data_IF_007851505852
#
_entry.id   IF_007851505852
#
_cell.length_a   1.000
_cell.length_b   1.000
_cell.length_c   1.000
_cell.angle_alpha   90.00
_cell.angle_beta   90.00
_cell.angle_gamma   90.00
#
_symmetry.space_group_name_H-M   'P 1'
#
loop_
_entity.id
_entity.type
_entity.pdbx_description
1 polymer ?
#
# COMPACT_ATOMS: atom_id res chain seq x y z
N UNK A 1 -15.80 40.41 29.77
CA UNK A 1 -15.28 39.83 28.68
C UNK A 1 -15.61 39.87 27.53
N UNK A 2 -15.25 39.97 26.40
CA UNK A 2 -15.64 39.78 24.83
C UNK A 2 -16.16 39.05 24.54
N UNK A 3 -16.91 38.41 23.62
CA UNK A 3 -17.20 37.14 23.17
C UNK A 3 -16.23 36.86 22.14
N UNK A 4 -15.55 36.25 22.18
CA UNK A 4 -14.89 35.96 20.80
C UNK A 4 -15.51 36.12 19.43
N UNK A 5 -15.38 36.78 18.58
CA UNK A 5 -16.28 37.03 17.22
C UNK A 5 -15.78 35.89 16.51
N UNK A 6 -17.25 35.14 15.94
CA UNK A 6 -17.29 34.05 15.44
C UNK A 6 -16.70 34.01 14.14
N UNK A 7 -16.69 34.96 13.35
CA UNK A 7 -15.56 35.29 12.31
C UNK A 7 -14.16 34.87 12.64
N UNK A 8 -13.40 35.10 13.27
CA UNK A 8 -12.21 35.09 13.31
C UNK A 8 -12.27 33.50 13.59
N UNK A 9 -13.00 32.85 14.22
CA UNK A 9 -12.81 31.15 14.16
C UNK A 9 -13.11 30.48 13.12
N UNK A 10 -14.44 30.86 12.06
CA UNK A 10 -14.50 30.04 10.84
C UNK A 10 -12.90 30.87 9.95
N UNK A 11 -12.63 31.80 9.78
CA UNK A 11 -11.19 32.32 9.00
C UNK A 11 -10.23 31.63 9.28
N UNK A 12 -9.64 31.24 10.39
CA UNK A 12 -9.15 30.49 10.81
C UNK A 12 -9.16 28.90 10.32
N UNK A 13 -10.10 28.51 10.58
CA UNK A 13 -10.86 27.27 9.95
C UNK A 13 -9.99 26.71 8.38
N UNK A 14 -10.72 27.59 7.97
CA UNK A 14 -10.47 27.71 6.31
C UNK A 14 -8.71 27.94 6.07
N UNK A 15 -8.05 28.88 7.15
CA UNK A 15 -6.79 28.73 6.87
C UNK A 15 -5.83 27.59 7.14
N UNK A 16 -6.31 26.91 7.87
CA UNK A 16 -5.87 25.55 8.41
C UNK A 16 -6.50 24.06 7.47
N UNK A 17 -7.54 24.65 6.89
CA UNK A 17 -7.79 23.61 5.77
C UNK A 17 -7.40 24.07 4.62
N UNK A 18 -6.94 24.64 3.65
CA UNK A 18 -6.33 24.90 2.75
C UNK A 18 -4.55 24.68 3.17
N UNK A 19 -3.94 25.09 4.29
CA UNK A 19 -2.40 24.59 4.75
C UNK A 19 -3.05 22.95 4.78
N UNK A 20 -4.13 22.06 5.04
CA UNK A 20 -4.01 20.57 5.35
C UNK A 20 -4.24 19.95 3.21
N UNK A 21 -4.68 21.02 2.75
CA UNK A 21 -5.10 20.78 1.16
C UNK A 21 -3.62 21.25 0.26
N UNK A 22 -2.48 21.58 0.85
CA UNK A 22 -1.12 22.25 0.19
C UNK A 22 -0.47 21.03 0.01
N UNK A 23 0.45 21.29 -1.30
CA UNK A 23 0.79 20.50 -1.70
C UNK A 23 2.25 19.88 -0.99
N UNK A 24 2.61 20.50 -0.08
CA UNK A 24 3.64 19.83 1.44
C UNK A 24 2.84 19.26 2.33
N UNK A 25 1.55 18.89 2.25
CA UNK A 25 1.13 18.08 2.70
C UNK A 25 0.15 16.17 2.32
N UNK A 26 0.80 15.98 1.07
CA UNK A 26 -0.14 15.37 -0.16
C UNK A 26 0.40 13.90 0.77
N UNK A 27 1.32 13.38 1.84
CA UNK A 27 1.24 12.44 2.62
C UNK A 27 0.52 12.33 3.12
N UNK A 28 -0.30 13.47 4.35
CA UNK A 28 -0.92 13.37 5.28
C UNK A 28 -2.90 13.46 4.21
N UNK A 29 -2.55 14.19 2.75
CA UNK A 29 -4.13 13.59 2.22
C UNK A 29 -4.09 12.48 1.67
N UNK A 30 -3.35 11.73 1.66
CA UNK A 30 -3.21 10.19 1.08
C UNK A 30 -4.02 9.21 2.17
N UNK A 31 -2.65 9.78 3.36
CA UNK A 31 -3.41 8.67 4.86
C UNK A 31 -4.93 9.14 5.02
N UNK A 32 -5.44 10.76 5.04
CA UNK A 32 -6.78 10.67 5.50
C UNK A 32 -7.91 10.22 4.14
N UNK A 33 -7.16 10.13 2.97
CA UNK A 33 -8.10 9.12 1.92
C UNK A 33 -8.32 8.06 1.83
N UNK A 34 -7.09 7.61 2.05
CA UNK A 34 -7.04 5.79 2.48
C UNK A 34 -8.07 5.33 3.72
N UNK A 35 -7.68 6.33 4.54
CA UNK A 35 -9.07 6.28 5.87
C UNK A 35 -10.08 6.16 5.70
N UNK A 36 -10.95 7.26 4.56
CA UNK A 36 -12.12 7.63 4.27
C UNK A 36 -12.33 6.29 2.96
N UNK A 37 -11.34 5.93 2.55
CA UNK A 37 -11.85 4.87 1.38
C UNK A 37 -11.81 3.46 2.29
N UNK A 38 -10.90 3.24 3.22
CA UNK A 38 -11.25 1.84 4.05
C UNK A 38 -12.29 1.62 4.57
N UNK A 39 -13.28 2.79 5.22
CA UNK A 39 -14.51 3.20 6.09
C UNK A 39 -15.71 2.79 4.46
N UNK A 40 -15.47 3.50 3.72
CA UNK A 40 -16.34 3.45 3.06
C UNK A 40 -16.47 2.48 1.78
N UNK A 41 -15.57 2.61 0.92
CA UNK A 41 -15.17 1.81 -0.38
C UNK A 41 -14.68 0.41 0.00
N UNK A 42 -13.63 -0.11 1.24
CA UNK A 42 -13.64 -1.32 1.16
C UNK A 42 -14.92 -2.14 1.90
N UNK A 43 -15.79 -1.63 2.28
CA UNK A 43 -17.01 -2.33 2.78
C UNK A 43 -18.20 -2.62 1.62
N UNK A 44 -17.18 -1.47 0.14
CA UNK A 44 -18.36 -2.23 -0.88
C UNK A 44 -17.36 -3.69 -2.09
N UNK A 45 -15.96 -3.15 -1.81
CA UNK A 45 -14.99 -3.68 -2.23
C UNK A 45 -14.65 -5.37 -1.54
N UNK A 46 -15.04 -5.08 -0.82
CA UNK A 46 -14.42 -6.38 0.05
C UNK A 46 -15.75 -8.01 -0.47
N UNK A 47 -16.63 -7.57 -0.41
CA UNK A 47 -17.78 -8.57 -0.76
C UNK A 47 -17.60 -8.90 -2.34
N UNK A 48 -17.25 -7.74 -3.17
CA UNK A 48 -17.59 -7.76 -4.41
C UNK A 48 -16.14 -8.80 -4.99
N UNK A 49 -14.72 -8.77 -4.31
CA UNK A 49 -13.60 -9.22 -4.42
C UNK A 49 -13.90 -10.79 -3.37
N UNK A 50 -14.33 -10.95 -2.33
CA UNK A 50 -15.10 -12.52 -1.85
C UNK A 50 -16.12 -13.22 -2.68
N UNK A 51 -16.68 -12.28 -3.74
CA UNK A 51 -17.75 -13.22 -5.12
C UNK A 51 -16.84 -13.62 -5.94
N UNK A 52 -15.77 -12.40 -6.57
CA UNK A 52 -14.79 -12.85 -7.62
C UNK A 52 -13.83 -14.86 -7.23
N UNK A 53 -13.80 -14.29 -5.47
CA UNK A 53 -12.56 -15.20 -5.54
C UNK A 53 -13.65 -16.76 -5.34
N UNK A 54 -14.76 -16.56 -5.02
CA UNK A 54 -15.85 -17.35 -5.13
C UNK A 54 -16.07 -18.11 -6.70
N UNK A 55 -16.67 -17.20 -7.34
CA UNK A 55 -16.69 -17.44 -8.77
C UNK A 55 -15.76 -18.10 -9.71
N UNK A 56 -14.25 -17.58 -9.50
CA UNK A 56 -13.03 -18.41 -9.95
C UNK A 56 -12.71 -19.47 -9.37
N UNK A 57 -13.11 -20.26 -8.16
CA UNK A 57 -13.09 -21.33 -7.47
C UNK A 57 -14.08 -22.19 -8.67
N UNK A 58 -15.03 -22.07 -8.90
CA UNK A 58 -16.37 -22.55 -9.82
C UNK A 58 -15.54 -21.89 -11.58
N UNK A 59 -15.17 -21.88 -12.08
CA UNK A 59 -13.44 -21.64 -13.05
C UNK A 59 -14.44 -20.40 -14.02
N UNK A 60 -15.01 -19.68 -13.02
CA UNK A 60 -15.34 -18.61 -14.03
C UNK A 60 -14.57 -17.68 -14.93
N UNK A 61 -14.33 -17.82 -16.04
CA UNK A 61 -13.22 -17.00 -16.80
C UNK A 61 -12.88 -15.40 -16.70
N UNK A 62 -14.03 -14.95 -16.39
CA UNK A 62 -14.26 -13.14 -16.33
C UNK A 62 -13.42 -13.39 -14.54
N UNK A 63 -14.34 -14.20 -13.67
CA UNK A 63 -13.33 -13.87 -12.90
C UNK A 63 -11.93 -14.03 -12.31
N UNK A 64 -11.54 -15.05 -12.93
CA UNK A 64 -10.01 -15.79 -12.87
C UNK A 64 -9.76 -14.51 -13.95
N UNK A 65 -9.49 -13.70 -14.79
CA UNK A 65 -9.45 -12.75 -15.64
C UNK A 65 -9.87 -11.41 -14.88
N UNK A 66 -10.44 -11.30 -14.24
CA UNK A 66 -10.36 -9.32 -12.90
C UNK A 66 -9.68 -10.36 -11.94
N UNK A 67 -9.85 -11.46 -11.20
CA UNK A 67 -8.26 -11.42 -10.42
C UNK A 67 -7.06 -11.12 -10.58
N UNK A 68 -6.80 -11.77 -11.87
CA UNK A 68 -5.46 -11.69 -12.43
C UNK A 68 -5.47 -10.07 -12.91
N UNK A 69 -5.89 -9.57 -13.25
CA UNK A 69 -5.56 -7.66 -13.61
C UNK A 69 -5.14 -7.44 -12.11
N UNK A 70 -5.89 -7.65 -11.36
CA UNK A 70 -5.87 -7.05 -10.01
C UNK A 70 -4.51 -7.42 -9.85
N UNK A 71 -3.78 -8.29 -9.57
CA UNK A 71 -3.04 -8.88 -8.74
C UNK A 71 -1.51 -8.49 -9.82
N UNK A 72 -1.99 -8.52 -11.01
CA UNK A 72 -0.89 -7.78 -11.85
C UNK A 72 -0.88 -6.92 -11.60
N UNK A 73 -1.67 -5.61 -11.58
CA UNK A 73 -1.84 -4.44 -11.63
C UNK A 73 -0.92 -4.09 -9.77
N UNK A 74 -1.80 -4.84 -8.89
CA UNK A 74 -0.33 -4.58 -7.32
C UNK A 74 0.56 -4.81 -7.88
N UNK A 75 1.13 -5.51 -8.73
CA UNK A 75 2.48 -6.24 -9.10
C UNK A 75 3.42 -4.98 -9.77
N UNK A 76 2.83 -4.17 -11.09
CA UNK A 76 3.87 -3.59 -11.84
C UNK A 76 3.53 -1.80 -11.40
N UNK A 77 2.12 -1.81 -10.41
CA UNK A 77 1.94 -0.21 -10.29
C UNK A 77 3.20 0.35 -9.22
N UNK A 78 3.82 -0.27 -8.22
CA UNK A 78 4.97 0.22 -7.57
C UNK A 78 6.14 0.61 -8.25
N UNK A 79 6.81 -0.18 -9.43
CA UNK A 79 7.74 0.35 -9.95
C UNK A 79 7.19 1.16 -10.83
N UNK A 80 6.14 1.35 -11.68
CA UNK A 80 5.78 2.34 -12.55
C UNK A 80 5.84 3.44 -11.43
N UNK A 81 4.75 4.03 -10.09
CA UNK A 81 5.09 4.88 -9.60
C UNK A 81 6.68 5.34 -9.44
N UNK A 82 7.41 4.40 -8.86
CA UNK A 82 9.45 4.71 -8.25
C UNK A 82 9.53 5.46 -9.48
N UNK A 83 9.53 4.97 -10.57
CA UNK A 83 10.05 5.77 -12.13
C UNK A 83 9.52 7.38 -12.28
N UNK A 84 8.08 7.42 -12.49
CA UNK A 84 7.49 8.69 -12.51
C UNK A 84 8.08 9.56 -11.09
N UNK A 85 8.02 9.28 -10.24
CA UNK A 85 8.06 10.07 -9.11
C UNK A 85 9.78 10.20 -8.53
N UNK A 86 10.39 9.85 -8.95
CA UNK A 86 12.20 9.79 -8.32
C UNK A 86 12.66 10.58 -8.97
N UNK A 87 12.56 11.44 -10.59
CA UNK A 87 13.17 12.53 -10.57
C UNK A 87 12.83 13.40 -9.79
N UNK A 88 12.06 14.35 -9.46
CA UNK A 88 11.14 15.19 -8.51
C UNK A 88 11.26 15.19 -7.42
N UNK A 89 11.42 13.72 -6.68
CA UNK A 89 11.76 13.21 -5.13
C UNK A 89 13.40 13.97 -4.85
N UNK A 90 14.32 13.48 -5.66
CA UNK A 90 15.63 13.91 -5.86
C UNK A 90 15.69 15.15 -5.76
N UNK A 91 14.95 15.92 -6.90
CA UNK A 91 15.00 17.33 -6.90
C UNK A 91 14.80 18.17 -5.82
N UNK A 92 13.49 17.83 -5.22
CA UNK A 92 12.91 18.29 -4.10
C UNK A 92 14.00 18.26 -3.08
N UNK A 93 14.27 16.68 -2.59
CA UNK A 93 15.57 16.68 -1.53
C UNK A 93 17.13 17.20 -2.09
N UNK A 94 17.26 17.34 -3.03
CA UNK A 94 18.59 18.44 -3.44
C UNK A 94 18.04 19.56 -2.59
N UNK A 95 17.25 20.34 -3.48
CA UNK A 95 16.69 21.54 -2.64
C UNK A 95 16.66 21.98 -1.35
N UNK A 96 16.27 20.99 -0.61
CA UNK A 96 15.61 21.27 1.03
C UNK A 96 17.41 20.91 1.83
N UNK A 97 18.33 19.86 1.47
CA UNK A 97 19.34 20.02 1.81
C UNK A 97 20.21 21.56 1.60
N UNK A 98 20.06 21.57 0.68
CA UNK A 98 20.62 23.42 0.18
C UNK A 98 20.18 24.59 0.92
N UNK A 99 18.71 24.31 1.49
CA UNK A 99 17.86 25.29 2.06
C UNK A 99 18.03 24.80 3.85
N UNK A 100 18.46 24.09 4.27
CA UNK A 100 18.92 23.57 5.91
C UNK A 100 20.50 23.20 5.82
N UNK A 101 21.05 23.85 6.46
CA UNK A 101 22.77 23.42 6.80
C UNK A 101 22.18 22.34 7.88
N UNK A 102 21.60 22.31 8.45
CA UNK A 102 21.20 20.60 9.27
C UNK A 102 21.11 19.29 8.75
N UNK A 103 22.43 18.54 8.23
CA UNK A 103 22.51 17.24 7.61
C UNK A 103 21.57 16.35 8.69
N UNK A 104 20.63 16.49 8.91
CA UNK A 104 19.67 14.84 9.28
C UNK A 104 19.55 13.73 8.60
N UNK A 105 20.95 13.08 8.63
CA UNK A 105 20.95 11.70 8.48
C UNK A 105 19.48 10.98 9.23
N UNK A 106 18.27 11.62 8.56
CA UNK A 106 17.29 10.71 9.29
C UNK A 106 17.15 8.86 9.12
N UNK A 107 17.48 8.34 10.17
CA UNK A 107 17.70 6.40 10.08
C UNK A 107 16.09 5.76 9.35
N UNK A 108 16.17 6.56 7.92
CA UNK A 108 14.91 5.54 7.24
C UNK A 108 15.97 4.18 6.64
N UNK A 109 17.40 4.24 6.51
CA UNK A 109 18.11 3.00 6.32
C UNK A 109 17.67 1.46 6.48
N UNK A 110 17.42 0.64 7.95
CA UNK A 110 16.38 0.40 8.65
C UNK A 110 15.22 -0.07 7.85
N UNK A 111 14.24 1.45 7.22
CA UNK A 111 13.18 1.47 6.68
C UNK A 111 13.27 0.85 5.43
N UNK A 112 13.81 1.11 4.77
CA UNK A 112 14.50 1.30 3.07
C UNK A 112 14.98 0.18 2.94
N UNK A 113 15.06 -1.03 3.73
CA UNK A 113 15.68 -2.30 3.82
C UNK A 113 14.65 -3.09 2.29
N UNK A 114 15.59 -3.46 1.30
CA UNK A 114 14.63 -4.07 0.38
C UNK A 114 13.78 -5.15 0.65
N UNK A 115 14.70 -5.85 1.43
CA UNK A 115 14.18 -7.35 2.11
C UNK A 115 13.08 -7.19 2.61
N UNK A 116 12.19 -5.85 2.86
CA UNK A 116 10.06 -6.07 2.89
C UNK A 116 10.01 -5.72 2.23
N UNK A 117 10.68 -5.25 1.73
CA UNK A 117 9.69 -5.25 -0.57
C UNK A 117 9.21 -6.34 -0.73
N UNK A 118 10.84 -7.34 -1.01
CA UNK A 118 10.74 -8.51 -1.66
C UNK A 118 9.97 -9.48 -1.04
N UNK A 119 9.98 -9.61 0.63
CA UNK A 119 9.24 -10.02 1.00
C UNK A 119 7.72 -10.17 1.11
N UNK A 120 6.82 -9.03 0.89
CA UNK A 120 5.87 -8.60 0.16
C UNK A 120 5.65 -8.99 -0.67
N UNK A 121 6.24 -8.82 -1.96
CA UNK A 121 6.13 -9.18 -3.49
C UNK A 121 6.17 -11.15 -3.72
N UNK A 122 7.16 -11.36 -2.53
CA UNK A 122 6.83 -12.83 -2.65
C UNK A 122 5.70 -13.43 -2.02
N UNK A 123 4.82 -12.89 -1.06
CA UNK A 123 3.40 -13.09 -0.58
C UNK A 123 2.62 -13.28 -1.67
N UNK A 124 3.06 -11.91 -2.67
CA UNK A 124 1.67 -11.42 -3.30
C UNK A 124 2.09 -12.97 -4.20
N UNK A 125 3.28 -12.94 -4.75
CA UNK A 125 3.90 -13.59 -5.76
C UNK A 125 3.10 -15.50 -5.36
N UNK A 126 3.20 -15.48 -4.28
CA UNK A 126 2.61 -16.70 -3.77
C UNK A 126 1.16 -16.90 -3.97
N UNK A 127 0.31 -16.18 -4.02
CA UNK A 127 -1.33 -16.19 -3.99
C UNK A 127 -1.25 -16.54 -5.53
N UNK A 128 -0.51 -15.78 -6.35
CA UNK A 128 -1.01 -14.92 -7.68
C UNK A 128 -0.28 -16.75 -8.76
N UNK A 129 0.98 -17.23 -8.19
CA UNK A 129 1.23 -18.61 -8.53
C UNK A 129 0.14 -19.64 -8.25
N UNK A 130 -0.24 -19.66 -6.66
CA UNK A 130 -1.58 -20.56 -6.05
C UNK A 130 -2.90 -20.68 -7.31
N UNK A 131 -3.63 -19.28 -7.93
CA UNK A 131 -4.30 -18.91 -8.48
C UNK A 131 -4.28 -19.26 -9.60
N UNK A 132 -2.97 -19.03 -10.93
CA UNK A 132 -2.36 -19.25 -11.78
C UNK A 132 -2.17 -20.41 -12.14
N UNK A 133 -0.82 -21.49 -11.36
CA UNK A 133 -1.20 -22.79 -11.86
C UNK A 133 -2.22 -23.71 -11.79
N UNK A 134 -2.95 -24.19 -10.89
CA UNK A 134 -4.19 -24.76 -11.05
C UNK A 134 -4.59 -24.65 -12.58
N UNK A 135 -5.10 -23.27 -12.76
CA UNK A 135 -5.52 -22.79 -14.32
C UNK A 135 -4.84 -23.40 -15.40
N UNK A 136 -3.43 -22.98 -15.42
CA UNK A 136 -2.61 -23.60 -16.58
C UNK A 136 -2.25 -24.90 -16.77
N UNK A 137 -2.24 -25.20 -15.82
CA UNK A 137 -2.11 -26.79 -15.49
C UNK A 137 -2.70 -27.97 -15.69
N UNK A 138 -4.87 -27.23 -15.44
CA UNK A 138 -5.39 -28.11 -15.68
C UNK A 138 -5.26 -29.15 -13.79
N UNK A 139 -6.12 -29.63 -13.24
CA UNK A 139 -6.50 -30.46 -12.47
C UNK A 139 -5.57 -31.49 -12.37
N UNK A 140 -4.67 -32.31 -13.15
CA UNK A 140 -3.62 -32.95 -13.28
C UNK A 140 -2.59 -32.79 -12.28
N UNK A 141 -2.98 -33.45 -11.04
CA UNK A 141 -1.57 -33.87 -10.05
C UNK A 141 -0.34 -33.45 -9.85
N UNK A 142 -0.14 -33.96 -11.57
CA UNK A 142 1.52 -34.23 -11.77
C UNK A 142 2.58 -33.33 -12.25
N UNK A 143 2.01 -32.20 -12.53
CA UNK A 143 2.78 -31.30 -13.46
C UNK A 143 3.64 -30.29 -12.48
N UNK A 144 4.47 -31.13 -11.41
CA UNK A 144 5.76 -30.68 -10.50
C UNK A 144 6.80 -29.11 -11.34
N UNK A 145 6.79 -30.04 -12.62
CA UNK A 145 7.72 -28.77 -13.41
C UNK A 145 6.74 -27.55 -13.96
N UNK A 146 5.53 -27.37 -14.32
CA UNK A 146 4.81 -26.03 -14.33
C UNK A 146 5.03 -25.63 -13.03
N UNK A 147 4.92 -26.28 -12.14
CA UNK A 147 4.67 -25.21 -10.47
C UNK A 147 6.28 -24.47 -10.57
N UNK A 148 7.34 -25.40 -10.90
CA UNK A 148 8.54 -24.74 -10.58
C UNK A 148 8.97 -24.21 -11.15
N UNK A 149 8.77 -23.75 -12.94
CA UNK A 149 9.06 -23.21 -13.69
C UNK A 149 8.66 -21.93 -13.61
N UNK A 150 6.87 -21.30 -12.77
CA UNK A 150 6.26 -20.14 -12.71
C UNK A 150 6.58 -19.93 -11.16
N UNK A 151 6.99 -20.75 -10.26
CA UNK A 151 7.84 -20.19 -8.92
C UNK A 151 9.07 -19.54 -9.22
N UNK A 152 10.02 -20.06 -10.06
CA UNK A 152 11.34 -19.42 -10.57
C UNK A 152 10.99 -18.42 -11.18
N UNK A 153 10.44 -18.35 -12.05
CA UNK A 153 9.74 -16.47 -13.32
C UNK A 153 9.03 -15.94 -12.31
N UNK A 154 8.34 -16.12 -11.15
CA UNK A 154 7.73 -15.07 -10.32
C UNK A 154 8.75 -14.51 -9.40
N UNK A 155 9.41 -15.48 -9.05
CA UNK A 155 10.55 -15.36 -8.01
C UNK A 155 11.86 -14.05 -8.43
N UNK A 156 12.24 -14.23 -9.63
CA UNK A 156 13.05 -13.38 -10.74
C UNK A 156 12.51 -12.14 -11.33
N UNK A 157 11.41 -12.15 -11.11
CA UNK A 157 10.21 -10.86 -11.46
C UNK A 157 10.07 -10.17 -10.13
N UNK A 158 9.77 -11.11 -8.86
CA UNK A 158 9.59 -10.04 -7.70
C UNK A 158 11.63 -9.81 -7.78
N UNK A 159 12.26 -9.87 -7.86
CA UNK A 159 13.47 -9.04 -7.62
C UNK A 159 13.85 -8.56 -8.52
N UNK A 160 13.25 -7.85 -9.33
CA UNK A 160 13.31 -7.12 -10.84
C UNK A 160 12.54 -6.10 -10.02
N UNK A 161 11.02 -6.25 -9.74
CA UNK A 161 10.64 -5.30 -9.22
C UNK A 161 10.82 -4.45 -7.96
N UNK A 162 11.62 -5.37 -6.70
CA UNK A 162 12.45 -4.44 -5.82
C UNK A 162 13.52 -3.68 -6.22
N UNK A 163 13.94 -4.14 -7.13
CA UNK A 163 15.18 -3.37 -7.83
C UNK A 163 14.67 -2.01 -8.13
N UNK A 164 13.67 -2.17 -9.49
CA UNK A 164 13.14 -0.79 -9.26
C UNK A 164 12.32 0.22 -8.71
N UNK A 165 11.82 -0.51 -7.53
CA UNK A 165 11.14 0.12 -6.44
C UNK A 165 12.38 0.76 -5.62
N UNK A 166 13.66 -0.24 -5.84
CA UNK A 166 14.98 0.24 -4.78
C UNK A 166 15.60 1.56 -5.20
N UNK A 167 15.69 1.32 -6.84
CA UNK A 167 16.15 2.42 -7.40
C UNK A 167 15.68 3.67 -7.27
N UNK A 168 14.11 4.06 -6.94
CA UNK A 168 13.41 5.09 -6.52
C UNK A 168 14.53 6.09 -5.31
N UNK A 169 14.95 5.46 -4.65
CA UNK A 169 16.21 5.82 -3.07
C UNK A 169 17.22 6.23 -3.23
N UNK A 170 17.80 5.74 -4.82
CA UNK A 170 19.19 5.76 -4.60
C UNK A 170 19.01 7.13 -6.01
N UNK A 171 20.06 8.43 -5.70
CA UNK A 171 20.22 9.20 -6.75
C UNK A 171 20.10 9.31 -8.29
N UNK A 172 19.33 9.98 -9.57
CA UNK A 172 19.39 9.35 -10.87
C UNK A 172 20.91 9.81 -11.50
N UNK A 173 21.48 9.07 -11.74
CA UNK A 173 22.83 9.33 -12.11
C UNK A 173 22.92 10.36 -14.04
N UNK A 174 21.55 10.41 -14.62
CA UNK A 174 21.44 10.61 -15.99
C UNK A 174 19.99 11.40 -15.37
N UNK A 175 19.85 12.44 -16.20
CA UNK A 175 19.04 13.32 -16.67
C UNK A 175 17.69 12.40 -17.45
N UNK A 176 16.66 12.41 -17.09
CA UNK A 176 15.75 11.70 -17.86
C UNK A 176 15.88 11.96 -19.34
N UNK A 177 15.68 10.97 -19.90
CA UNK A 177 15.13 11.12 -21.60
C UNK A 177 14.40 11.43 -22.31
N UNK A 178 12.93 11.59 -21.14
CA UNK A 178 11.79 12.40 -21.43
C UNK A 178 11.33 13.60 -20.64
N UNK A 179 10.84 14.95 -20.94
CA UNK A 179 10.36 16.16 -20.38
C UNK A 179 9.12 15.71 -19.75
N UNK A 180 8.89 14.42 -19.53
CA UNK A 180 7.31 14.50 -19.24
C UNK A 180 8.06 13.88 -17.44
N UNK A 181 8.90 13.04 -17.90
CA UNK A 181 9.02 12.76 -16.04
C UNK A 181 9.90 14.11 -15.08
N UNK A 182 9.72 15.37 -15.70
CA UNK A 182 9.91 16.35 -14.81
C UNK A 182 8.65 16.80 -14.98
N UNK A 183 8.03 16.32 -15.42
CA UNK A 183 6.59 17.46 -15.31
C UNK A 183 6.08 17.24 -14.26
N UNK A 184 4.73 17.64 -13.77
CA UNK A 184 4.36 18.21 -12.84
C UNK A 184 2.68 16.39 -12.79
N UNK A 185 2.60 16.18 -13.97
CA UNK A 185 1.34 15.25 -14.19
C UNK A 185 2.24 13.68 -13.96
N UNK A 186 3.49 13.56 -14.36
CA UNK A 186 4.25 12.39 -14.27
C UNK A 186 3.74 11.78 -12.43
N UNK A 187 4.08 13.07 -12.32
CA UNK A 187 4.27 12.71 -10.81
C UNK A 187 2.81 12.39 -9.95
N UNK A 188 2.18 13.31 -10.51
CA UNK A 188 0.39 12.97 -10.24
C UNK A 188 -0.19 11.88 -10.52
N UNK A 189 0.55 11.29 -11.72
CA UNK A 189 -0.31 9.46 -11.90
C UNK A 189 0.72 8.55 -11.25
N UNK A 190 2.21 9.03 -10.76
CA UNK A 190 2.70 8.35 -9.80
C UNK A 190 2.54 8.37 -8.59
N UNK A 191 1.42 9.36 -8.08
CA UNK A 191 0.87 9.38 -6.70
C UNK A 191 -0.54 8.46 -7.19
N UNK A 192 -1.17 8.34 -8.37
CA UNK A 192 -2.39 7.65 -8.54
C UNK A 192 -2.04 6.34 -8.87
N UNK A 193 -1.19 5.97 -9.06
CA UNK A 193 -0.54 4.58 -9.19
C UNK A 193 -0.03 3.68 -7.61
N UNK A 194 0.65 4.97 -6.48
CA UNK A 194 0.70 4.40 -5.09
C UNK A 194 -0.67 4.28 -4.40
N UNK A 195 -1.41 5.21 -5.11
CA UNK A 195 -2.85 5.10 -4.40
C UNK A 195 -3.64 3.47 -4.43
N UNK A 196 -3.86 3.62 -6.41
CA UNK A 196 -4.47 2.27 -6.59
C UNK A 196 -3.87 1.15 -6.25
N UNK A 197 -2.54 0.84 -6.08
CA UNK A 197 -1.39 -0.21 -5.54
C UNK A 197 -1.97 -0.33 -3.97
N UNK A 198 -1.83 0.78 -3.21
CA UNK A 198 -2.65 0.82 -1.68
C UNK A 198 -4.08 0.38 -1.83
N UNK A 199 -4.88 0.71 -2.36
CA UNK A 199 -5.91 -0.06 -2.36
C UNK A 199 -6.14 -1.43 -2.44
N UNK A 200 -5.02 -1.93 -3.84
CA UNK A 200 -5.52 -3.51 -3.64
C UNK A 200 -4.39 -3.73 -2.62
N UNK A 201 -3.55 -3.53 -2.09
CA UNK A 201 -2.56 -4.30 -0.86
C UNK A 201 -4.03 -4.07 0.71
N UNK A 202 -4.90 -3.19 0.71
CA UNK A 202 -6.03 -3.31 1.30
C UNK A 202 -7.05 -3.87 1.16
N UNK A 203 -7.02 -4.38 0.06
CA UNK A 203 -8.05 -5.13 -0.75
C UNK A 203 -7.91 -6.76 -0.60
N UNK A 204 -6.87 -6.82 -0.46
CA UNK A 204 -5.54 -8.41 -0.03
C UNK A 204 -5.68 -8.29 0.88
N UNK A 205 -5.65 -7.56 1.92
CA UNK A 205 -5.79 -7.94 3.43
C UNK A 205 -6.89 -8.17 4.09
N UNK A 206 -7.62 -7.02 3.70
CA UNK A 206 -9.38 -7.15 4.08
C UNK A 206 -9.44 -8.51 4.49
N UNK A 207 -9.42 -9.15 2.74
CA UNK A 207 -9.77 -10.49 2.19
C UNK A 207 -9.13 -11.36 3.41
N UNK A 208 -8.03 -11.35 3.36
CA UNK A 208 -7.22 -12.16 4.92
C UNK A 208 -7.71 -12.09 6.06
N UNK A 209 -8.32 -10.83 6.21
CA UNK A 209 -9.11 -10.96 7.56
C UNK A 209 -10.33 -11.24 7.56
N UNK A 210 -10.91 -11.17 6.47
CA UNK A 210 -12.33 -11.26 6.46
C UNK A 210 -12.67 -12.62 5.94
N UNK A 211 -12.13 -13.38 5.47
CA UNK A 211 -12.61 -15.16 6.09
C UNK A 211 -12.58 -15.06 7.56
N UNK A 212 -13.38 -15.99 8.14
CA UNK A 212 -13.57 -16.79 9.57
C UNK A 212 -12.38 -17.17 10.13
N UNK A 213 -11.16 -16.93 9.75
CA UNK A 213 -9.98 -17.34 9.93
C UNK A 213 -9.34 -17.19 11.43
N UNK A 214 -9.75 -15.46 11.67
CA UNK A 214 -10.05 -14.93 13.24
C UNK A 214 -10.92 -15.52 13.81
N UNK A 215 -11.14 -16.35 14.54
CA UNK A 215 -12.52 -16.83 15.40
C UNK A 215 -12.80 -15.57 16.82
N UNK A 216 -13.28 -15.00 17.48
CA UNK A 216 -13.08 -14.21 18.57
C UNK A 216 -12.05 -14.03 19.57
N UNK A 217 -11.53 -13.29 20.23
CA UNK A 217 -10.17 -13.87 20.67
C UNK A 217 -10.26 -14.63 22.39
N UNK A 218 -9.71 -15.59 22.70
CA UNK A 218 -10.06 -16.81 23.49
C UNK A 218 -9.34 -16.08 24.92
N UNK A 219 -8.02 -15.69 24.70
CA UNK A 219 -7.66 -15.27 25.77
C UNK A 219 -6.36 -14.08 26.13
N UNK A 220 -5.67 -13.60 27.01
CA UNK A 220 -4.19 -12.28 26.76
C UNK A 220 -2.95 -12.81 25.79
N UNK A 221 -2.62 -14.15 25.93
CA UNK A 221 -1.77 -14.70 24.91
C UNK A 221 -2.09 -14.66 23.16
N UNK A 222 -3.57 -15.09 23.17
CA UNK A 222 -4.05 -14.96 21.84
C UNK A 222 -4.17 -13.68 21.57
N UNK A 223 -4.54 -12.54 22.08
CA UNK A 223 -4.48 -11.16 21.98
C UNK A 223 -3.32 -10.97 21.20
N UNK A 224 -2.43 -11.28 22.11
CA UNK A 224 -0.55 -10.44 22.18
C UNK A 224 -0.41 -11.57 20.87
N UNK A 225 -0.39 -12.52 20.29
CA UNK A 225 0.08 -13.31 19.40
C UNK A 225 -1.09 -12.79 18.24
N UNK A 226 -1.93 -12.28 18.28
CA UNK A 226 -2.52 -11.59 17.10
C UNK A 226 -2.17 -10.08 16.61
N UNK A 227 -2.54 -9.79 17.97
CA UNK A 227 -1.98 -8.43 17.82
C UNK A 227 -0.28 -7.90 17.40
N UNK A 228 0.60 -9.05 17.53
CA UNK A 228 2.13 -9.04 16.36
C UNK A 228 2.12 -9.40 15.68
N UNK A 229 1.05 -10.53 15.24
CA UNK A 229 1.06 -10.85 13.77
C UNK A 229 0.98 -9.96 12.96
N UNK A 230 -0.56 -9.04 13.42
CA UNK A 230 -1.26 -8.25 12.87
C UNK A 230 -0.48 -7.26 12.31
N UNK A 231 0.23 -6.38 13.35
CA UNK A 231 1.00 -5.06 13.55
C UNK A 231 2.42 -5.54 12.31
N UNK A 232 3.02 -6.89 12.48
CA UNK A 232 3.36 -7.17 11.75
C UNK A 232 3.38 -7.31 10.21
N UNK A 233 2.47 -7.46 10.07
CA UNK A 233 1.76 -7.97 8.57
C UNK A 233 1.05 -6.73 8.07
N UNK A 234 0.30 -5.74 8.96
CA UNK A 234 0.30 -4.45 8.67
C UNK A 234 1.12 -3.60 8.52
N UNK A 235 2.40 -3.25 9.09
CA UNK A 235 3.08 -2.71 8.96
C UNK A 235 4.05 -3.36 7.25
N UNK A 236 4.05 -4.36 7.22
CA UNK A 236 4.52 -5.18 5.56
C UNK A 236 3.77 -4.78 4.58
N UNK A 237 2.56 -4.90 4.71
CA UNK A 237 1.23 -4.61 3.87
C UNK A 237 1.05 -3.06 3.13
N UNK A 238 0.86 -2.36 4.75
CA UNK A 238 0.88 -0.56 4.39
C UNK A 238 1.84 0.43 4.43
N UNK A 239 3.29 -0.37 4.57
CA UNK A 239 4.35 0.67 4.55
C UNK A 239 5.17 0.47 3.21
N UNK A 240 5.22 -0.51 2.50
CA UNK A 240 5.97 -0.59 1.08
C UNK A 240 5.57 0.23 0.13
N UNK A 241 3.96 0.28 0.38
CA UNK A 241 3.18 1.71 -0.50
C UNK A 241 3.98 2.98 -0.28
N UNK A 242 3.63 2.81 1.59
CA UNK A 242 3.68 4.08 1.73
C UNK A 242 5.23 4.66 1.84
N UNK A 243 6.18 3.86 1.60
CA UNK A 243 7.81 4.15 2.16
C UNK A 243 7.82 5.23 0.70
N UNK A 244 7.27 5.48 -0.42
CA UNK A 244 7.34 6.90 -1.36
C UNK A 244 6.96 7.97 -0.78
N UNK A 245 6.15 8.17 0.06
CA UNK A 245 5.81 9.77 0.87
C UNK A 245 6.86 9.58 2.14
N UNK A 246 6.77 8.78 2.94
CA UNK A 246 7.68 8.28 4.33
C UNK A 246 8.86 9.05 3.56
N UNK A 247 9.54 8.68 2.80
CA UNK A 247 10.90 8.89 2.63
C UNK A 247 11.05 11.02 2.61
N UNK A 248 9.70 11.52 1.94
CA UNK A 248 9.45 12.83 2.48
C UNK A 248 9.10 13.60 3.63
N UNK A 249 8.28 12.68 4.49
CA UNK A 249 7.73 13.07 5.63
C UNK A 249 7.98 12.49 6.90
N UNK A 250 8.90 11.43 6.55
CA UNK A 250 9.41 11.03 8.04
C UNK A 250 9.46 11.37 9.24
N UNK A 251 10.39 12.40 9.23
CA UNK A 251 10.54 13.36 9.96
C UNK A 251 9.52 14.12 10.89
N UNK A 252 8.24 14.49 10.45
CA UNK A 252 7.35 14.50 11.52
C UNK A 252 6.87 13.77 11.86
N UNK A 253 6.39 13.46 13.38
CA UNK A 253 5.86 13.03 13.84
C UNK A 253 4.18 12.61 13.81
N UNK A 254 3.77 14.25 12.94
CA UNK A 254 2.32 13.35 12.75
C UNK A 254 2.04 12.37 11.99
N UNK A 255 3.01 12.07 10.74
CA UNK A 255 3.25 11.10 9.41
C UNK A 255 3.09 10.40 10.35
N UNK A 256 3.53 9.52 11.17
CA UNK A 256 3.38 8.11 11.98
C UNK A 256 2.16 8.01 12.27
N UNK A 257 1.64 9.41 13.27
CA UNK A 257 0.31 9.08 14.02
C UNK A 257 -1.10 9.12 12.97
N UNK A 258 -0.76 9.45 11.61
CA UNK A 258 -2.03 9.28 10.51
C UNK A 258 -1.65 7.63 9.76
N UNK A 259 -0.73 7.20 9.58
CA UNK A 259 -0.48 5.62 9.40
C UNK A 259 -1.33 5.08 10.29
N UNK A 260 -0.97 4.82 11.39
CA UNK A 260 -1.64 4.29 12.87
C UNK A 260 -2.61 4.55 12.68
N UNK A 261 -3.60 5.65 12.25
CA UNK A 261 -4.82 5.94 12.19
C UNK A 261 -5.72 5.31 10.13
N UNK A 262 -5.12 5.63 9.93
CA UNK A 262 -5.34 4.89 8.10
C UNK A 262 -5.30 3.09 8.54
N UNK A 263 -5.08 2.45 9.19
CA UNK A 263 -4.76 1.40 9.43
C UNK A 263 -5.68 0.90 10.48
N UNK A 264 -6.26 1.78 11.25
CA UNK A 264 -7.26 1.45 12.92
C UNK A 264 -8.71 0.82 12.49
N UNK A 265 -8.96 1.22 11.29
CA UNK A 265 -10.56 0.61 10.71
C UNK A 265 -10.07 -1.50 10.49
N UNK A 266 -9.10 -1.42 10.03
CA UNK A 266 -8.44 -2.85 9.85
C UNK A 266 -8.06 -3.70 10.91
N UNK A 267 -7.08 -2.94 12.09
CA UNK A 267 -6.79 -3.60 12.95
C UNK A 267 -8.09 -3.43 14.33
N UNK A 268 -9.17 -2.67 14.08
CA UNK A 268 -10.45 -2.88 14.38
C UNK A 268 -11.51 -4.09 14.47
N UNK A 269 -11.71 -4.31 13.01
CA UNK A 269 -11.93 -5.75 12.57
C UNK A 269 -11.01 -6.96 12.65
N UNK A 270 -10.23 -7.09 13.24
CA UNK A 270 -9.09 -8.43 13.79
C UNK A 270 -9.52 -8.39 14.87
N UNK A 271 -8.75 -6.99 15.51
CA UNK A 271 -9.17 -7.27 16.83
C UNK A 271 -10.69 -7.84 17.58
N UNK A 272 -11.71 -6.92 17.13
CA UNK A 272 -13.29 -7.62 17.53
C UNK A 272 -13.82 -8.26 17.13
N UNK A 273 -13.08 -9.23 16.01
CA UNK A 273 -13.83 -9.90 14.95
C UNK A 273 -14.94 -9.02 14.02
N UNK A 274 -15.71 -9.83 13.30
CA UNK A 274 -16.87 -9.55 12.22
C UNK A 274 -17.73 -10.54 12.94
N UNK A 275 -18.87 -10.37 13.82
CA UNK A 275 -20.13 -11.07 14.16
C UNK A 275 -20.63 -11.69 12.36
N UNK A 276 -20.19 -12.56 12.24
CA UNK A 276 -20.77 -12.65 10.65
C UNK A 276 -22.13 -12.83 10.49
N UNK A 277 -23.55 -12.90 11.43
CA UNK A 277 -24.48 -13.41 11.34
C UNK A 277 -25.57 -11.84 11.31
N UNK A 278 -24.69 -10.35 11.66
CA UNK A 278 -25.10 -9.28 10.97
C UNK A 278 -25.36 -8.58 9.39
N UNK A 279 -24.16 -9.62 8.71
CA UNK A 279 -24.03 -8.90 7.87
C UNK A 279 -24.16 -9.45 6.22
N UNK A 280 -24.64 -10.23 6.00
CA UNK A 280 -24.86 -11.36 4.71
C UNK A 280 -26.39 -10.97 4.90
#
# INVERSE_FOLDING_TARGET
MSKPDKTTYADALRGKAADLFSWKNRGLLLDVTVFLVNIFLMWLLTPLFVLMLRRSSEEDPLAITALCIVLFAAFFLPPAAAILKRQRFHLRRKKRQEDSDIITDTPLGCLANPIFYFCLQAVIISVINAIIVPYISGTDDDDSGVFLVSLFTLLALAIVNTVFVYRYFTPPRREPRTAFLLSRNAELLGDACIFANMLFYQLIWNLMTAADIFPPVSGFYDLLGRLFFLSFAAFLIYFPPRIFYLAEDAHKPRTWLTMFLANTPVIFRVMFGTDTGAFF
#
